data_IF_531181556229
#
_entry.id   IF_531181556229
#
_cell.length_a   1.000
_cell.length_b   1.000
_cell.length_c   1.000
_cell.angle_alpha   90.00
_cell.angle_beta   90.00
_cell.angle_gamma   90.00
#
_symmetry.space_group_name_H-M   'P 1'
#
loop_
_entity.id
_entity.type
_entity.pdbx_description
1 polymer ?
#
# COMPACT_ATOMS: atom_id res chain seq x y z
N UNK A 1 -10.64 6.18 3.91
CA UNK A 1 -10.65 4.24 3.79
C UNK A 1 -9.50 4.29 2.30
N UNK A 2 -9.56 2.53 2.75
CA UNK A 2 -8.91 2.16 0.94
C UNK A 2 -9.85 0.90 0.45
N UNK A 3 -9.68 0.64 -0.62
CA UNK A 3 -10.64 -0.15 -1.63
C UNK A 3 -9.74 -1.12 -2.51
N UNK A 4 -10.58 -2.62 -2.07
CA UNK A 4 -9.77 -3.39 -2.67
C UNK A 4 -11.01 -4.30 -3.19
N UNK A 5 -11.47 -4.57 -4.45
CA UNK A 5 -12.69 -5.17 -4.91
C UNK A 5 -13.56 -4.74 -4.14
N UNK A 6 -14.32 -5.74 -3.55
CA UNK A 6 -15.90 -5.50 -2.59
C UNK A 6 -15.30 -4.81 -1.14
N UNK A 7 -14.07 -4.99 -0.49
CA UNK A 7 -13.69 -4.42 0.70
C UNK A 7 -12.97 -3.17 0.41
N UNK A 8 -13.44 -2.43 1.79
CA UNK A 8 -13.08 -1.07 2.26
C UNK A 8 -12.46 -1.33 3.14
N UNK A 9 -11.48 -0.62 3.94
CA UNK A 9 -10.27 -0.73 4.90
C UNK A 9 -10.33 0.66 5.52
N UNK A 10 -10.31 0.58 6.77
CA UNK A 10 -10.26 1.98 7.83
C UNK A 10 -8.54 2.13 7.93
N UNK A 11 -8.46 3.13 7.15
CA UNK A 11 -7.04 3.42 7.45
C UNK A 11 -6.41 4.27 9.02
N UNK A 12 -7.76 4.99 9.31
CA UNK A 12 -7.46 5.50 10.48
C UNK A 12 -7.66 4.66 11.78
N UNK A 13 -8.51 3.96 11.49
CA UNK A 13 -8.33 2.99 12.30
C UNK A 13 -7.29 1.53 12.50
N UNK A 14 -6.60 1.63 11.50
CA UNK A 14 -5.52 0.38 11.31
C UNK A 14 -4.46 1.56 12.62
N UNK A 15 -4.13 2.51 11.94
CA UNK A 15 -3.16 3.44 12.48
C UNK A 15 -3.54 4.00 14.40
N UNK A 16 -4.95 3.96 14.30
CA UNK A 16 -4.78 3.68 15.95
C UNK A 16 -4.60 2.15 16.42
N UNK A 17 -4.86 1.38 16.09
CA UNK A 17 -4.45 0.12 16.25
C UNK A 17 -2.67 -0.50 16.62
N UNK A 18 -2.00 0.46 15.46
CA UNK A 18 -0.54 0.81 15.41
C UNK A 18 -0.25 1.30 16.94
N UNK A 19 -0.91 2.65 17.30
CA UNK A 19 -0.68 3.65 18.31
C UNK A 19 -0.88 2.78 19.75
N UNK A 20 -1.85 2.37 19.94
CA UNK A 20 -2.38 1.56 20.62
C UNK A 20 -1.47 0.27 21.03
N UNK A 21 -0.88 -0.36 20.08
CA UNK A 21 0.13 -1.48 20.27
C UNK A 21 1.26 -1.29 19.25
N UNK A 22 1.92 -0.52 19.95
CA UNK A 22 3.80 -0.42 19.51
C UNK A 22 4.23 -1.32 19.25
N UNK A 23 4.69 -1.77 18.08
CA UNK A 23 5.99 -2.75 17.53
C UNK A 23 6.69 -2.39 16.61
N UNK A 24 7.81 -3.64 16.65
CA UNK A 24 9.10 -2.55 15.50
C UNK A 24 8.13 -2.71 14.39
N UNK A 25 8.72 -1.74 13.50
CA UNK A 25 8.82 -2.12 11.80
C UNK A 25 9.52 -2.75 11.50
N UNK A 26 9.37 -3.37 10.48
CA UNK A 26 9.79 -4.71 9.77
C UNK A 26 10.02 -3.85 8.29
N UNK A 27 11.14 -3.83 7.59
CA UNK A 27 11.66 -3.90 6.34
C UNK A 27 10.97 -4.79 5.06
N UNK A 28 10.03 -3.58 4.53
CA UNK A 28 9.41 -4.09 3.37
C UNK A 28 10.37 -4.07 2.19
N UNK A 29 10.76 -5.13 0.98
CA UNK A 29 11.45 -4.81 -0.24
C UNK A 29 10.42 -3.94 -1.06
N UNK A 30 10.78 -2.72 -1.57
CA UNK A 30 10.75 -2.02 -2.77
C UNK A 30 10.19 -2.60 -3.66
N UNK A 31 11.00 -3.35 -4.21
CA UNK A 31 10.67 -4.17 -5.97
C UNK A 31 9.58 -5.04 -6.00
N UNK A 32 9.40 -5.72 -4.74
CA UNK A 32 8.00 -7.42 -4.62
C UNK A 32 7.00 -6.19 -4.99
N UNK A 33 7.03 -4.74 -3.95
CA UNK A 33 5.59 -3.31 -4.44
C UNK A 33 5.83 -3.19 -5.46
N UNK A 34 6.69 -2.59 -6.01
CA UNK A 34 6.93 -2.02 -7.55
C UNK A 34 6.91 -2.84 -8.59
N UNK A 35 6.97 -4.28 -8.61
CA UNK A 35 6.49 -5.05 -9.16
C UNK A 35 4.70 -5.71 -9.34
N UNK A 36 4.44 -5.80 -7.88
CA UNK A 36 2.89 -6.17 -7.84
C UNK A 36 1.92 -5.42 -8.59
N UNK A 37 2.38 -3.68 -8.03
CA UNK A 37 1.37 -3.14 -8.42
C UNK A 37 1.83 -2.09 -9.56
N UNK A 38 2.96 -2.54 -10.56
CA UNK A 38 3.19 -2.25 -11.50
C UNK A 38 4.07 -0.21 -11.46
N UNK A 39 4.62 -0.18 -10.08
CA UNK A 39 4.65 1.22 -10.17
C UNK A 39 5.56 1.90 -11.10
N UNK A 40 6.44 1.42 -11.99
CA UNK A 40 7.19 1.97 -12.98
C UNK A 40 6.41 2.07 -14.15
N UNK A 41 4.87 2.04 -13.93
CA UNK A 41 4.00 2.45 -14.98
C UNK A 41 3.23 3.67 -14.88
N UNK A 42 3.21 4.17 -13.58
CA UNK A 42 2.87 4.91 -13.43
C UNK A 42 3.32 5.99 -13.23
N UNK A 43 3.30 7.03 -15.07
CA UNK A 43 3.92 7.90 -15.24
C UNK A 43 3.63 9.26 -15.98
N UNK A 44 2.89 10.29 -15.94
CA UNK A 44 2.80 11.29 -16.58
C UNK A 44 2.44 10.87 -18.22
N UNK A 45 3.37 10.27 -18.76
CA UNK A 45 3.58 9.81 -20.58
C UNK A 45 3.10 8.68 -20.27
N UNK A 46 2.24 7.82 -19.78
CA UNK A 46 1.98 6.32 -19.52
C UNK A 46 0.38 6.33 -20.63
N UNK A 47 0.58 6.08 -21.76
CA UNK A 47 -0.31 6.05 -22.58
C UNK A 47 -1.03 4.15 -23.11
N UNK A 48 -0.28 3.49 -21.79
CA UNK A 48 -1.01 2.09 -22.01
C UNK A 48 -2.12 1.82 -21.66
N UNK A 49 -3.27 0.54 -21.41
CA UNK A 49 -4.38 -0.18 -21.13
C UNK A 49 -4.39 0.80 -19.84
N UNK A 50 -5.70 1.49 -19.03
CA UNK A 50 -6.00 0.93 -17.84
C UNK A 50 -6.51 0.16 -16.88
N UNK A 51 -5.25 -0.31 -16.66
CA UNK A 51 -6.01 -1.20 -15.60
C UNK A 51 -5.17 -1.68 -14.14
N UNK A 52 -5.33 -0.87 -13.11
CA UNK A 52 -4.83 -0.94 -11.80
C UNK A 52 -6.40 -1.57 -10.74
N UNK A 53 -6.41 -2.08 -10.76
CA UNK A 53 -7.39 -2.04 -9.33
C UNK A 53 -7.49 -1.45 -7.86
N UNK A 54 -6.37 -0.97 -7.62
CA UNK A 54 -5.66 -0.41 -6.60
C UNK A 54 -5.96 1.05 -7.03
N UNK A 55 -5.60 1.72 -7.94
CA UNK A 55 -5.85 3.20 -8.67
C UNK A 55 -6.74 3.74 -9.61
N UNK A 56 -7.96 2.49 -9.85
CA UNK A 56 -9.24 3.16 -10.10
C UNK A 56 -9.40 2.80 -12.49
N UNK A 57 -10.20 2.62 -12.83
CA UNK A 57 -10.51 2.44 -14.37
C UNK A 57 -9.23 3.44 -15.27
N UNK A 58 -8.93 4.68 -14.82
CA UNK A 58 -7.92 5.36 -14.97
C UNK A 58 -7.23 5.97 -14.30
N UNK A 59 -6.15 6.07 -13.86
CA UNK A 59 -4.43 6.15 -13.37
C UNK A 59 -5.08 7.78 -12.00
N UNK A 60 -5.78 8.60 -12.48
CA UNK A 60 -6.70 9.61 -11.90
C UNK A 60 -6.64 10.17 -10.42
N UNK A 61 -6.70 8.61 -10.00
CA UNK A 61 -6.33 8.71 -8.31
C UNK A 61 -4.84 8.73 -7.77
N UNK A 62 -3.80 8.59 -8.65
CA UNK A 62 -2.43 8.46 -8.51
C UNK A 62 -1.99 10.00 -8.78
N UNK A 63 -1.20 10.59 -7.96
CA UNK A 63 -0.47 11.66 -8.25
C UNK A 63 0.68 11.68 -7.88
N UNK A 64 1.84 11.64 -8.55
CA UNK A 64 3.33 11.49 -9.13
C UNK A 64 3.97 12.34 -8.51
N UNK A 65 3.66 13.63 -9.10
CA UNK A 65 3.84 15.08 -8.04
C UNK A 65 3.97 14.80 -6.38
N UNK A 66 2.63 14.85 -6.15
CA UNK A 66 2.59 14.31 -4.41
C UNK A 66 3.56 13.30 -4.30
N UNK A 67 3.72 12.32 -4.78
CA UNK A 67 4.49 11.31 -4.24
C UNK A 67 5.89 11.74 -3.88
N UNK A 68 6.37 11.55 -4.91
CA UNK A 68 7.91 12.30 -4.80
C UNK A 68 8.28 13.31 -3.38
N UNK A 69 6.90 13.77 -3.22
CA UNK A 69 6.96 14.94 -1.79
C UNK A 69 6.85 13.90 -0.12
N UNK A 70 6.50 12.77 -0.51
CA UNK A 70 6.38 11.98 0.69
C UNK A 70 7.46 11.61 1.37
N UNK A 71 7.23 11.52 2.74
CA UNK A 71 8.01 10.91 3.91
C UNK A 71 8.53 9.17 3.68
N UNK A 72 9.67 9.12 3.33
CA UNK A 72 9.99 7.87 3.94
C UNK A 72 10.48 6.95 4.90
N UNK A 73 10.95 7.77 5.80
CA UNK A 73 10.60 7.44 7.21
C UNK A 73 9.17 7.01 8.16
N UNK A 74 8.04 7.59 6.88
CA UNK A 74 7.09 7.22 7.75
C UNK A 74 6.84 5.67 7.02
N UNK A 75 6.35 4.93 8.46
CA UNK A 75 6.23 3.54 7.96
C UNK A 75 5.06 3.10 6.97
N UNK A 76 5.03 2.25 5.94
CA UNK A 76 3.60 1.76 5.19
C UNK A 76 3.33 1.34 5.95
N UNK A 77 1.69 0.68 5.63
CA UNK A 77 1.02 -0.38 6.55
C UNK A 77 0.27 -1.30 5.57
N UNK A 78 0.21 -2.96 5.79
CA UNK A 78 0.61 -3.87 4.91
C UNK A 78 -0.75 -4.43 6.12
N UNK A 79 -1.58 -4.73 5.39
CA UNK A 79 -2.38 -5.51 5.92
C UNK A 79 -2.55 -7.44 5.53
N UNK A 80 -2.40 -7.89 6.18
CA UNK A 80 -2.72 -9.81 5.98
C UNK A 80 -4.00 -10.15 5.76
N UNK A 81 -4.11 -10.63 4.69
CA UNK A 81 -5.79 -11.14 4.43
C UNK A 81 -6.00 -12.69 4.53
N UNK A 82 -6.71 -13.35 4.81
CA UNK A 82 -6.73 -15.16 4.35
C UNK A 82 -7.40 -15.29 3.35
N UNK A 83 -7.10 -16.08 2.42
CA UNK A 83 -7.99 -16.56 1.08
C UNK A 83 -7.91 -18.18 1.25
N UNK A 84 -8.58 -18.79 0.55
CA UNK A 84 -8.45 -19.96 0.31
C UNK A 84 -7.09 -20.66 -0.07
N UNK A 85 -6.34 -20.12 -1.16
CA UNK A 85 -5.31 -20.16 -1.46
C UNK A 85 -4.50 -20.10 -0.74
N UNK A 86 -4.52 -19.23 0.60
CA UNK A 86 -3.81 -18.82 1.51
C UNK A 86 -3.30 -17.43 1.65
N UNK A 87 -2.97 -17.28 3.07
CA UNK A 87 -2.62 -15.52 3.12
C UNK A 87 -1.79 -15.05 2.02
N UNK A 88 -2.55 -13.85 2.13
CA UNK A 88 -1.46 -12.60 0.74
C UNK A 88 -1.72 -11.07 1.69
N UNK A 89 -0.61 -10.40 1.59
CA UNK A 89 -0.20 -9.01 1.79
C UNK A 89 -0.82 -8.10 1.26
N UNK A 90 -1.32 -6.90 1.87
CA UNK A 90 -2.12 -6.10 0.69
C UNK A 90 -1.75 -4.50 1.19
N UNK A 91 -0.91 -3.68 0.55
CA UNK A 91 -0.26 -2.61 1.27
C UNK A 91 -1.31 -1.69 1.29
N UNK A 92 -1.94 -1.31 2.34
CA UNK A 92 -3.42 -0.43 2.64
C UNK A 92 -3.12 1.11 2.52
N UNK A 93 -2.07 1.48 2.99
CA UNK A 93 -1.47 2.66 3.08
C UNK A 93 -0.06 2.67 2.69
N UNK A 94 0.53 3.87 2.12
CA UNK A 94 1.58 4.12 1.65
C UNK A 94 1.99 4.04 0.72
N UNK A 95 1.25 3.57 -0.43
CA UNK A 95 1.58 3.54 -2.56
C UNK A 95 2.24 4.79 -2.52
N UNK A 96 1.95 5.74 -2.91
CA UNK A 96 2.79 7.04 -2.57
C UNK A 96 4.60 7.16 -2.73
N UNK A 97 4.40 6.61 -1.23
CA UNK A 97 6.08 6.17 -0.62
C UNK A 97 6.66 5.39 -0.95
N UNK A 98 5.74 4.41 -1.47
CA UNK A 98 6.41 3.22 -2.39
C UNK A 98 7.25 3.15 -3.43
N UNK A 99 6.10 4.30 -4.31
CA UNK A 99 6.59 4.73 -5.56
C UNK A 99 7.45 5.63 -5.43
N UNK A 100 7.75 6.77 -4.55
CA UNK A 100 8.91 7.37 -3.97
C UNK A 100 10.04 7.06 -4.08
N UNK A 101 9.85 6.06 -3.13
CA UNK A 101 11.05 5.02 -2.72
C UNK A 101 11.84 3.94 -4.06
N UNK A 102 10.76 3.29 -4.75
CA UNK A 102 11.45 3.00 -5.86
C UNK A 102 11.27 3.66 -7.67
N UNK A 103 11.65 5.07 -7.15
CA UNK A 103 11.96 6.47 -8.11
C UNK A 103 13.24 6.69 -7.71
N UNK A 104 13.51 6.73 -6.43
CA UNK A 104 14.91 7.02 -5.64
C UNK A 104 15.84 5.97 -5.63
N UNK A 105 15.44 4.82 -6.03
CA UNK A 105 15.92 3.53 -6.00
C UNK A 105 16.66 3.34 -4.50
N UNK A 106 15.43 2.93 -3.62
CA UNK A 106 15.77 2.73 -2.10
C UNK A 106 15.67 1.01 -2.23
N UNK A 107 16.11 0.50 -1.61
CA UNK A 107 15.94 -1.37 -1.56
C UNK A 107 14.46 -1.10 -0.89
N UNK A 108 14.46 -0.92 0.12
CA UNK A 108 13.35 -1.35 1.30
C UNK A 108 12.70 0.09 2.19
N UNK A 109 11.06 -0.29 2.34
CA UNK A 109 10.82 0.89 3.36
C UNK A 109 10.27 0.09 4.44
N UNK A 110 10.30 1.15 5.36
CA UNK A 110 9.28 0.83 6.43
C UNK A 110 8.23 0.37 6.83
N UNK A 111 7.71 -0.71 7.32
CA UNK A 111 6.51 -1.26 7.41
C UNK A 111 5.89 -1.81 8.90
N UNK A 112 4.57 -1.71 8.82
CA UNK A 112 3.90 -1.73 9.87
C UNK A 112 3.06 -3.07 8.67
N UNK A 113 3.20 -4.36 9.51
CA UNK A 113 2.34 -5.62 9.10
C UNK A 113 0.96 -5.95 10.03
N UNK A 114 -0.26 -5.80 9.82
CA UNK A 114 -1.14 -6.13 10.55
C UNK A 114 -1.55 -7.47 10.74
N UNK A 115 -2.26 -8.35 11.58
CA UNK A 115 -2.18 -9.78 11.46
C UNK A 115 -3.61 -9.49 11.23
N UNK A 116 -4.00 -11.28 10.84
CA UNK A 116 -5.45 -11.16 9.98
C UNK A 116 -6.71 -10.66 11.01
N UNK A 117 -6.23 -11.15 12.34
CA UNK A 117 -7.20 -10.37 13.15
C UNK A 117 -7.40 -9.41 13.46
N UNK A 118 -6.10 -8.69 13.38
CA UNK A 118 -6.40 -6.67 12.79
C UNK A 118 -6.98 -6.13 11.98
N UNK A 119 -6.28 -6.91 10.56
CA UNK A 119 -7.14 -6.35 9.24
C UNK A 119 -8.42 -6.94 9.32
N UNK A 120 -9.39 -7.85 9.68
CA UNK A 120 -10.77 -8.16 9.57
C UNK A 120 -11.27 -7.16 10.75
N UNK A 121 -10.63 -6.53 11.95
CA UNK A 121 -11.43 -5.26 12.61
C UNK A 121 -11.30 -4.40 11.72
N UNK A 122 -10.40 -3.53 10.84
CA UNK A 122 -10.82 -2.74 10.20
C UNK A 122 -11.49 -2.77 8.74
N UNK A 123 -12.06 -3.94 8.76
CA UNK A 123 -12.40 -4.23 6.91
C UNK A 123 -14.04 -3.91 7.59
N UNK A 124 -14.46 -3.49 6.19
CA UNK A 124 -16.23 -2.83 6.10
C UNK A 124 -16.43 -3.96 4.57
N UNK A 125 -17.59 -4.68 5.25
CA UNK A 125 -18.62 -5.07 3.99
C UNK A 125 -19.49 -3.85 3.02
#
# INVERSE_FOLDING_TARGET
MFKYGDWLFDIDRAVHLLEERPRAVEQTPVANWAAAYRLSLLRPDYNGPSWYPIFGPDQSHFDAEHAMGTDLDQPVIIALLEFDSGPAHLLIDGVHRMYRAMSEGLPTLPAYVLTIAETDTIREH
#
